data_IF_271294253802
#
_entry.id   IF_271294253802
#
_cell.length_a   1.000
_cell.length_b   1.000
_cell.length_c   1.000
_cell.angle_alpha   90.00
_cell.angle_beta   90.00
_cell.angle_gamma   90.00
#
_symmetry.space_group_name_H-M   'P 1'
#
loop_
_entity.id
_entity.type
_entity.pdbx_description
1 polymer ?
#
# COMPACT_ATOMS: atom_id res chain seq x y z
N UNK A 1 25.52 14.91 5.82
CA UNK A 1 25.18 13.74 5.30
C UNK A 1 23.92 13.76 4.05
N UNK A 2 24.52 13.24 3.00
CA UNK A 2 22.84 13.79 1.80
C UNK A 2 22.48 12.95 1.71
N UNK A 3 21.00 12.69 1.48
CA UNK A 3 20.17 11.97 1.08
C UNK A 3 20.54 11.64 -0.80
N UNK A 4 20.52 10.17 -0.57
CA UNK A 4 20.60 9.67 -2.04
C UNK A 4 19.44 9.41 -2.53
N UNK A 5 19.53 9.75 -3.99
CA UNK A 5 18.28 9.07 -4.88
C UNK A 5 18.27 8.14 -6.20
N UNK A 6 17.65 7.55 -5.79
CA UNK A 6 17.97 6.38 -6.39
C UNK A 6 16.25 5.38 -6.78
N UNK A 7 15.77 5.27 -8.43
CA UNK A 7 14.98 4.83 -8.72
C UNK A 7 14.12 6.05 -8.05
N UNK A 8 13.90 7.08 -8.04
CA UNK A 8 12.43 8.05 -7.39
C UNK A 8 12.71 8.02 -6.54
N UNK A 9 13.29 7.09 -5.30
CA UNK A 9 13.55 6.59 -3.42
C UNK A 9 14.43 7.64 -3.44
N UNK A 10 14.33 8.51 -2.02
CA UNK A 10 15.28 9.01 -1.31
C UNK A 10 15.87 8.22 0.18
N UNK A 11 17.00 7.80 -0.23
CA UNK A 11 18.06 7.06 1.27
C UNK A 11 18.82 8.08 1.28
N UNK A 12 17.88 8.13 2.77
CA UNK A 12 19.11 8.83 4.24
C UNK A 12 19.71 7.53 4.43
N UNK A 13 21.50 7.99 4.90
CA UNK A 13 21.72 7.02 5.97
C UNK A 13 21.42 6.15 7.02
N UNK A 14 20.26 6.65 7.72
CA UNK A 14 19.90 6.25 8.85
C UNK A 14 18.64 4.89 8.37
N UNK A 15 18.13 5.31 6.87
CA UNK A 15 17.15 4.31 6.10
C UNK A 15 16.07 4.67 6.57
N UNK A 16 15.65 6.18 7.31
CA UNK A 16 14.44 6.87 7.62
C UNK A 16 14.12 7.28 6.31
N UNK A 17 12.73 6.98 5.96
CA UNK A 17 12.47 7.92 4.58
C UNK A 17 11.31 8.61 5.15
N UNK A 18 12.06 9.62 6.14
CA UNK A 18 11.29 10.97 6.25
C UNK A 18 11.21 12.39 5.54
N UNK A 19 12.30 11.79 4.84
CA UNK A 19 12.72 13.44 3.67
C UNK A 19 11.99 12.38 2.17
N UNK A 20 11.61 11.51 2.03
CA UNK A 20 11.34 10.60 0.73
C UNK A 20 9.83 11.12 1.13
N UNK A 21 9.09 10.27 2.25
CA UNK A 21 7.69 10.96 2.60
C UNK A 21 7.35 11.77 2.42
N UNK A 22 8.27 13.40 2.93
CA UNK A 22 7.27 14.43 3.16
C UNK A 22 7.87 14.67 1.79
N UNK A 23 8.87 14.55 0.36
CA UNK A 23 8.74 14.66 -0.92
C UNK A 23 7.58 13.91 -1.84
N UNK A 24 7.06 12.71 -1.39
CA UNK A 24 6.01 12.00 -1.79
C UNK A 24 4.65 12.93 -1.73
N UNK A 25 4.39 13.44 -0.39
CA UNK A 25 3.29 14.23 0.29
C UNK A 25 3.36 15.71 -0.10
N UNK A 26 4.38 16.24 -0.64
CA UNK A 26 4.61 17.77 -1.14
C UNK A 26 4.58 18.04 -3.14
N UNK A 27 4.39 16.40 -3.54
CA UNK A 27 4.25 16.00 -4.75
C UNK A 27 2.98 15.95 -5.34
N UNK A 28 2.32 14.89 -4.24
CA UNK A 28 1.13 14.93 -4.53
C UNK A 28 0.28 15.71 -4.24
N UNK A 29 0.22 16.92 -3.01
CA UNK A 29 -0.70 17.69 -2.34
C UNK A 29 -0.52 19.04 -3.89
N UNK A 30 1.09 18.75 -4.64
CA UNK A 30 1.04 19.75 -5.73
C UNK A 30 -0.14 19.34 -7.34
N UNK A 31 0.08 18.02 -7.16
CA UNK A 31 -0.74 17.91 -8.10
C UNK A 31 -2.38 17.74 -8.21
N UNK A 32 -2.54 17.31 -6.24
CA UNK A 32 -3.73 17.88 -6.23
C UNK A 32 -4.31 19.06 -6.47
N UNK A 33 -3.74 19.92 -6.14
CA UNK A 33 -3.84 21.67 -6.34
C UNK A 33 -3.80 21.93 -8.17
N UNK A 34 -3.25 20.95 -8.50
CA UNK A 34 -3.65 21.00 -9.94
C UNK A 34 -5.02 20.78 -10.25
N UNK A 35 -5.18 19.03 -10.09
CA UNK A 35 -6.65 18.68 -10.25
C UNK A 35 -8.25 19.48 -9.84
N UNK A 36 -7.50 20.33 -8.59
CA UNK A 36 -8.68 21.02 -7.84
C UNK A 36 -8.75 22.20 -9.16
N UNK A 37 -7.57 23.16 -9.88
CA UNK A 37 -8.34 24.40 -10.65
C UNK A 37 -8.64 23.99 -12.33
N UNK A 38 -7.67 22.75 -12.42
CA UNK A 38 -8.09 22.21 -14.09
C UNK A 38 -9.33 21.79 -13.80
N UNK A 39 -9.50 20.56 -12.84
CA UNK A 39 -10.96 20.09 -13.16
C UNK A 39 -12.60 20.61 -12.05
N UNK A 40 -12.13 22.13 -12.29
CA UNK A 40 -13.31 22.93 -11.69
C UNK A 40 -15.02 22.70 -11.98
N UNK A 41 -14.93 22.58 -13.42
CA UNK A 41 -15.93 22.03 -14.16
C UNK A 41 -16.48 20.70 -14.39
N UNK A 42 -15.84 19.68 -13.50
CA UNK A 42 -16.13 18.73 -13.28
C UNK A 42 -16.95 17.88 -12.11
N UNK A 43 -17.92 17.56 -12.37
CA UNK A 43 -19.53 17.08 -11.51
C UNK A 43 -19.40 15.64 -11.62
N UNK A 44 -18.99 15.02 -12.25
CA UNK A 44 -18.84 13.66 -12.34
C UNK A 44 -18.01 12.74 -11.41
N UNK A 45 -17.98 12.41 -10.18
CA UNK A 45 -17.43 12.11 -9.12
C UNK A 45 -16.77 10.66 -9.73
N UNK A 46 -17.53 9.52 -10.49
CA UNK A 46 -16.52 8.49 -10.97
C UNK A 46 -15.13 9.31 -12.31
N UNK A 47 -15.18 10.32 -12.62
CA UNK A 47 -14.28 10.85 -13.40
C UNK A 47 -13.23 11.56 -12.49
N UNK A 48 -13.50 12.13 -11.89
CA UNK A 48 -12.14 13.11 -10.40
C UNK A 48 -11.76 11.75 -9.76
N UNK A 49 -12.38 10.39 -9.51
CA UNK A 49 -11.99 9.55 -8.86
C UNK A 49 -10.66 8.86 -9.86
N UNK A 50 -10.89 8.89 -11.13
CA UNK A 50 -10.37 7.75 -12.20
C UNK A 50 -8.51 8.71 -12.13
N UNK A 51 -9.21 10.24 -12.14
CA UNK A 51 -7.84 11.03 -12.23
C UNK A 51 -7.36 10.86 -11.23
N UNK A 52 -7.75 11.29 -10.41
CA UNK A 52 -7.08 10.72 -8.53
C UNK A 52 -6.53 9.89 -8.73
N UNK A 53 -6.64 8.77 -9.01
CA UNK A 53 -6.05 7.25 -9.26
C UNK A 53 -5.00 7.20 -10.11
N UNK A 54 -5.03 7.73 -11.07
CA UNK A 54 -3.95 8.12 -11.68
C UNK A 54 -3.15 8.80 -12.19
N UNK A 55 -3.27 10.03 -11.24
CA UNK A 55 -2.25 10.69 -10.91
C UNK A 55 -1.58 10.79 -9.64
N UNK A 56 -2.46 10.72 -8.45
CA UNK A 56 -2.39 11.20 -7.44
C UNK A 56 -1.63 9.71 -6.59
N UNK A 57 -2.28 8.98 -6.75
CA UNK A 57 -2.56 7.64 -5.63
C UNK A 57 -1.32 6.70 -6.26
N UNK A 58 -1.25 6.89 -7.91
CA UNK A 58 0.09 6.39 -8.33
C UNK A 58 1.50 6.78 -7.49
N UNK A 59 1.40 7.77 -7.19
CA UNK A 59 2.47 8.69 -6.79
C UNK A 59 2.74 8.05 -5.02
N UNK A 60 2.02 7.97 -4.17
CA UNK A 60 1.60 7.16 -3.13
C UNK A 60 1.84 5.49 -3.08
N UNK A 61 1.32 5.14 -3.89
CA UNK A 61 2.09 3.84 -4.18
C UNK A 61 3.15 2.91 -4.97
N UNK A 62 3.79 3.93 -5.50
CA UNK A 62 4.99 4.06 -6.14
C UNK A 62 6.22 3.49 -5.19
N UNK A 63 6.82 1.85 -4.93
CA UNK A 63 7.84 1.23 -4.29
C UNK A 63 7.48 1.46 -2.90
N UNK A 64 7.29 -0.32 -2.87
CA UNK A 64 6.74 -0.82 -1.69
C UNK A 64 7.70 -0.79 -0.80
N UNK A 65 9.45 -0.44 -1.16
CA UNK A 65 10.71 -0.89 -0.09
C UNK A 65 10.62 0.67 0.69
N UNK A 66 9.61 1.92 0.85
CA UNK A 66 9.67 2.98 1.91
C UNK A 66 8.13 2.29 2.46
N UNK A 67 7.57 1.74 2.18
CA UNK A 67 6.11 2.09 2.93
C UNK A 67 6.06 1.83 4.45
N UNK A 68 5.40 3.05 4.99
CA UNK A 68 5.73 3.48 6.16
C UNK A 68 5.25 2.91 7.31
N UNK A 69 6.17 2.17 8.22
CA UNK A 69 5.19 1.45 9.43
C UNK A 69 5.00 2.52 10.65
N UNK A 70 5.54 3.70 10.62
CA UNK A 70 5.45 4.50 11.85
C UNK A 70 4.17 5.30 11.89
N UNK A 71 2.99 5.42 13.03
CA UNK A 71 1.78 5.72 12.54
C UNK A 71 1.66 7.11 12.04
N UNK A 72 2.41 7.72 12.24
CA UNK A 72 2.59 9.55 11.81
C UNK A 72 3.15 9.68 10.60
N UNK A 73 3.56 8.84 10.09
CA UNK A 73 4.41 8.46 8.62
C UNK A 73 2.81 8.18 7.75
N UNK A 74 2.21 7.07 8.33
CA UNK A 74 1.03 6.38 7.39
C UNK A 74 0.10 7.65 7.52
N UNK A 75 -0.12 8.72 8.56
CA UNK A 75 -1.56 9.48 8.40
C UNK A 75 -0.96 10.84 7.63
N UNK A 76 0.24 11.17 7.54
CA UNK A 76 1.16 12.08 6.21
C UNK A 76 0.41 11.28 4.97
N UNK A 77 0.56 10.62 4.67
CA UNK A 77 0.23 9.73 3.65
C UNK A 77 -1.18 9.70 3.23
N UNK A 78 -1.89 9.13 4.25
CA UNK A 78 -3.66 9.66 4.41
C UNK A 78 -3.99 10.47 4.16
N UNK A 79 -3.64 11.56 5.02
CA UNK A 79 -4.18 13.10 4.69
C UNK A 79 -4.16 13.29 3.32
N UNK A 80 -3.67 13.37 2.42
CA UNK A 80 -3.72 13.50 0.99
C UNK A 80 -4.52 12.93 0.28
N UNK A 81 -5.09 11.49 0.56
CA UNK A 81 -6.41 11.16 0.39
C UNK A 81 -7.55 11.63 0.58
N UNK A 82 -7.74 11.91 2.23
CA UNK A 82 -8.20 12.76 2.48
C UNK A 82 -8.77 14.13 2.13
N UNK A 83 -8.04 14.68 1.64
CA UNK A 83 -8.11 16.30 1.21
C UNK A 83 -8.82 16.01 -0.55
N UNK A 84 -8.01 14.78 -0.82
CA UNK A 84 -9.29 14.77 -2.09
C UNK A 84 -10.94 14.35 -1.98
N UNK A 85 -10.72 13.44 -0.54
CA UNK A 85 -12.03 12.40 -0.23
C UNK A 85 -13.22 14.52 0.29
N UNK A 86 -12.29 15.25 0.87
CA UNK A 86 -13.54 16.64 1.35
C UNK A 86 -13.43 17.31 -0.44
N UNK A 87 -12.48 17.04 -0.88
CA UNK A 87 -13.30 18.23 -2.46
C UNK A 87 -14.15 17.07 -3.09
N UNK A 88 -13.88 16.07 -3.52
CA UNK A 88 -15.08 15.15 -4.13
C UNK A 88 -16.21 15.17 -3.32
N UNK A 89 -16.33 15.14 -2.13
CA UNK A 89 -17.82 14.90 -1.61
C UNK A 89 -18.03 16.77 -1.39
N UNK A 90 -17.60 17.54 -1.34
CA UNK A 90 -17.81 19.07 -1.58
C UNK A 90 -18.28 19.46 -2.88
N UNK A 91 -17.77 19.21 -4.27
CA UNK A 91 -18.40 19.28 -5.61
C UNK A 91 -19.18 18.13 -6.02
N UNK A 92 -19.17 17.21 -5.40
CA UNK A 92 -20.20 16.24 -5.73
C UNK A 92 -21.69 15.96 -4.94
N UNK A 93 -21.72 16.89 -4.07
CA UNK A 93 -22.75 17.10 -2.90
C UNK A 93 -23.33 15.99 -2.09
N UNK A 94 -22.18 15.15 -1.80
CA UNK A 94 -22.28 14.11 -0.94
C UNK A 94 -22.39 14.10 0.75
N UNK A 95 -23.25 13.92 1.67
CA UNK A 95 -23.56 14.68 2.83
C UNK A 95 -22.31 13.85 3.41
N UNK A 96 -21.85 14.42 4.33
CA UNK A 96 -20.72 14.16 5.18
C UNK A 96 -21.80 14.82 6.55
N UNK A 97 -21.50 13.64 7.73
CA UNK A 97 -21.61 14.20 8.54
C UNK A 97 -20.80 15.16 9.33
N UNK A 98 -21.23 16.20 10.27
CA UNK A 98 -20.00 17.09 10.99
C UNK A 98 -19.20 15.78 11.81
N UNK A 99 -18.21 15.97 12.22
CA UNK A 99 -17.74 14.93 12.83
C UNK A 99 -17.15 13.73 12.53
N UNK A 100 -17.69 13.25 10.70
CA UNK A 100 -17.90 11.93 10.50
C UNK A 100 -16.30 11.31 10.41
N UNK A 101 -15.96 10.34 10.77
CA UNK A 101 -15.41 9.22 10.26
C UNK A 101 -15.09 9.36 8.89
N UNK A 102 -13.63 9.13 8.19
CA UNK A 102 -12.88 9.09 7.06
C UNK A 102 -13.37 7.93 6.40
N UNK A 103 -14.11 6.87 7.15
CA UNK A 103 -14.46 5.38 6.56
C UNK A 103 -15.57 5.13 5.88
N UNK A 104 -16.40 5.78 6.34
CA UNK A 104 -17.77 5.70 5.50
C UNK A 104 -17.95 6.55 4.17
N UNK A 105 -17.01 7.55 3.93
CA UNK A 105 -16.96 8.22 2.89
C UNK A 105 -15.72 7.38 2.00
N UNK A 106 -15.32 6.50 2.15
CA UNK A 106 -14.33 5.57 1.11
C UNK A 106 -14.96 4.72 1.07
N UNK A 107 -15.97 3.69 1.54
CA UNK A 107 -17.31 2.88 1.10
C UNK A 107 -18.36 3.36 0.19
N UNK A 108 -18.44 4.40 0.79
CA UNK A 108 -19.53 5.60 -0.57
C UNK A 108 -18.83 5.94 -1.98
N UNK A 109 -17.58 5.93 -2.05
CA UNK A 109 -16.55 6.07 -3.11
C UNK A 109 -16.02 4.98 -3.62
N UNK A 110 -16.19 3.84 -2.99
CA UNK A 110 -15.34 2.79 -3.50
C UNK A 110 -14.06 2.92 -3.19
N UNK A 111 -13.55 3.68 -2.44
CA UNK A 111 -12.23 3.65 -2.39
C UNK A 111 -11.57 3.35 -1.17
N UNK A 112 -10.16 2.45 -1.38
CA UNK A 112 -9.57 2.14 -0.20
C UNK A 112 -8.42 2.63 1.11
N UNK A 113 -8.52 2.86 1.85
CA UNK A 113 -7.05 3.49 2.59
C UNK A 113 -6.02 3.14 1.33
N UNK A 114 -5.04 4.30 1.75
CA UNK A 114 -3.57 4.00 1.13
C UNK A 114 -2.69 3.06 1.90
N UNK A 115 -3.12 2.53 3.05
CA UNK A 115 -2.30 1.79 4.03
C UNK A 115 -3.01 0.10 3.00
N UNK A 116 -4.14 -0.17 3.12
CA UNK A 116 -4.43 -1.42 2.65
C UNK A 116 -4.25 -1.48 1.46
N UNK A 117 -3.87 -0.86 0.25
CA UNK A 117 -3.78 -0.64 -1.08
C UNK A 117 -2.02 -1.16 -0.71
N UNK A 118 -1.19 -0.46 -0.09
CA UNK A 118 -0.10 -0.41 -0.34
C UNK A 118 0.33 -2.62 0.32
N UNK A 119 -0.54 -2.68 1.26
CA UNK A 119 -0.46 -4.51 2.02
C UNK A 119 -1.16 -4.60 0.59
N UNK A 120 -2.27 -4.54 -0.37
CA UNK A 120 -2.23 -5.55 -1.27
C UNK A 120 -0.81 -5.70 -2.26
N UNK A 121 -0.71 -4.67 -2.38
CA UNK A 121 0.54 -4.46 -3.54
C UNK A 121 1.87 -5.26 -2.98
N UNK A 122 1.94 -5.24 -2.06
CA UNK A 122 3.10 -6.31 -1.15
C UNK A 122 2.56 -7.73 -1.58
N UNK A 123 1.29 -8.13 -1.35
CA UNK A 123 0.77 -9.48 -1.91
C UNK A 123 0.96 -9.99 -2.85
N UNK A 124 0.31 -8.72 -3.93
CA UNK A 124 0.50 -8.93 -5.23
C UNK A 124 1.80 -8.96 -5.74
N UNK A 125 2.86 -8.69 -5.72
CA UNK A 125 4.30 -8.70 -5.51
C UNK A 125 5.00 -9.76 -4.99
N UNK A 126 5.07 -10.43 -4.09
CA UNK A 126 4.65 -11.84 -3.64
C UNK A 126 4.16 -12.95 -4.51
N UNK A 127 2.97 -13.02 -4.77
CA UNK A 127 2.60 -13.86 -5.44
C UNK A 127 3.30 -14.06 -7.12
N UNK A 128 3.49 -12.95 -7.53
CA UNK A 128 4.32 -13.19 -8.85
C UNK A 128 5.68 -12.80 -8.65
N UNK A 129 6.15 -12.98 -7.46
CA UNK A 129 7.37 -13.30 -6.93
C UNK A 129 7.79 -15.03 -7.02
N UNK A 130 6.86 -15.37 -6.51
CA UNK A 130 6.68 -16.80 -6.30
C UNK A 130 5.52 -17.92 -7.88
N UNK A 131 5.07 -17.29 -9.02
CA UNK A 131 4.44 -18.07 -9.48
C UNK A 131 5.18 -17.47 -10.78
N UNK A 132 6.39 -17.01 -10.92
CA UNK A 132 7.09 -16.92 -12.14
C UNK A 132 7.16 -15.74 -13.11
N UNK A 133 6.61 -14.69 -12.36
CA UNK A 133 6.36 -13.44 -12.70
C UNK A 133 7.73 -12.47 -12.63
N UNK A 134 8.75 -12.92 -12.15
CA UNK A 134 9.85 -11.81 -11.38
C UNK A 134 11.00 -13.05 -11.00
N UNK A 135 12.23 -12.61 -11.85
CA UNK A 135 13.38 -13.42 -11.96
C UNK A 135 14.18 -12.62 -10.56
N UNK A 136 14.06 -13.26 -9.41
CA UNK A 136 15.55 -12.40 -8.78
C UNK A 136 15.32 -13.23 -7.39
N UNK A 137 16.48 -14.23 -7.34
CA UNK A 137 16.69 -15.58 -6.24
C UNK A 137 17.70 -14.92 -5.35
N UNK A 138 18.04 -13.73 -5.12
CA UNK A 138 18.82 -12.90 -4.22
C UNK A 138 17.69 -12.50 -3.22
N UNK A 139 16.34 -11.85 -3.59
CA UNK A 139 15.61 -11.48 -2.91
C UNK A 139 14.33 -12.78 -2.81
N UNK A 140 14.43 -14.25 -3.55
CA UNK A 140 13.43 -15.30 -3.26
C UNK A 140 14.17 -15.53 -1.92
N UNK A 141 15.71 -15.44 -2.12
CA UNK A 141 16.65 -16.52 -0.73
C UNK A 141 16.25 -15.80 0.60
N UNK A 142 15.79 -15.06 0.72
CA UNK A 142 15.13 -14.12 2.18
C UNK A 142 14.33 -14.29 2.47
N UNK A 143 13.13 -15.36 1.70
CA UNK A 143 11.79 -16.03 1.95
C UNK A 143 11.86 -17.25 3.22
N UNK A 144 12.24 -17.19 3.97
CA UNK A 144 11.78 -18.67 5.10
C UNK A 144 10.78 -19.36 5.18
N UNK A 145 10.39 -20.32 3.93
CA UNK A 145 9.30 -21.20 3.83
C UNK A 145 9.44 -22.07 5.50
N UNK A 146 8.21 -22.02 5.69
CA UNK A 146 7.48 -23.49 6.93
C UNK A 146 7.04 -24.82 5.87
N UNK A 147 8.46 -25.29 6.09
CA UNK A 147 8.27 -26.87 5.83
C UNK A 147 7.97 -27.68 6.44
N UNK A 148 7.34 -28.06 7.27
CA UNK A 148 7.41 -29.00 8.61
C UNK A 148 7.68 -30.66 7.84
N UNK A 149 8.83 -31.06 8.39
CA UNK A 149 8.82 -33.19 7.93
C UNK A 149 7.39 -33.83 8.71
N UNK A 150 6.79 -33.22 9.65
CA UNK A 150 5.45 -33.86 9.97
C UNK A 150 4.33 -32.67 9.72
N UNK A 151 3.33 -33.50 9.52
CA UNK A 151 1.92 -32.86 9.62
C UNK A 151 1.93 -32.08 11.00
N UNK A 152 1.95 -30.39 10.78
CA UNK A 152 1.59 -29.48 11.84
C UNK A 152 0.16 -28.99 11.34
N UNK A 153 -0.08 -28.76 12.80
CA UNK A 153 -1.72 -27.89 12.30
C UNK A 153 -1.63 -26.55 12.16
N UNK A 154 -0.04 -25.89 12.13
CA UNK A 154 0.09 -24.64 12.12
C UNK A 154 -0.14 -24.46 10.23
N UNK A 155 -1.41 -23.28 10.22
CA UNK A 155 -0.92 -22.97 8.51
C UNK A 155 -0.51 -22.22 8.37
N UNK A 156 0.76 -21.60 8.96
CA UNK A 156 2.13 -20.31 8.50
C UNK A 156 2.30 -21.25 7.23
N UNK A 157 2.98 -20.19 6.67
CA UNK A 157 3.29 -20.56 4.84
C UNK A 157 5.08 -20.26 5.45
N UNK A 158 5.66 -19.16 6.57
CA UNK A 158 6.40 -18.66 6.60
C UNK A 158 6.98 -18.99 7.87
N UNK A 159 8.42 -19.05 8.03
CA UNK A 159 9.24 -19.42 9.49
C UNK A 159 9.37 -17.28 9.53
N UNK A 160 8.88 -16.66 11.06
CA UNK A 160 9.02 -15.34 11.08
C UNK A 160 10.23 -15.71 11.97
N UNK A 161 11.60 -15.07 11.37
CA UNK A 161 12.86 -14.92 12.08
C UNK A 161 12.30 -13.49 13.55
N UNK A 162 13.14 -13.69 14.61
CA UNK A 162 12.71 -12.85 15.95
C UNK A 162 14.02 -11.56 14.94
N UNK A 163 13.61 -10.57 14.80
CA UNK A 163 14.37 -8.82 14.12
C UNK A 163 14.56 -8.14 15.38
N UNK A 164 15.58 -8.07 15.52
CA UNK A 164 16.57 -7.27 16.71
C UNK A 164 16.04 -5.27 16.41
N UNK A 165 15.75 -5.29 15.05
CA UNK A 165 15.61 -3.81 14.95
C UNK A 165 13.72 -3.20 14.08
N UNK A 166 13.33 -2.40 14.91
CA UNK A 166 11.93 -2.07 14.06
C UNK A 166 12.26 -1.65 12.39
N UNK A 167 13.61 -1.47 12.05
CA UNK A 167 13.87 -1.22 11.05
C UNK A 167 13.95 -2.95 9.69
N UNK A 168 14.70 -3.51 10.40
CA UNK A 168 14.42 -5.38 10.00
C UNK A 168 12.84 -5.41 9.97
N UNK A 169 12.42 -5.45 11.09
CA UNK A 169 10.82 -6.21 11.30
C UNK A 169 9.99 -5.49 9.38
N UNK A 170 10.28 -4.54 9.38
CA UNK A 170 9.47 -3.50 8.84
C UNK A 170 10.17 -3.74 7.17
N UNK A 171 11.12 -4.80 6.77
CA UNK A 171 11.65 -4.75 5.57
C UNK A 171 10.30 -5.36 4.59
N UNK A 172 10.90 -5.42 2.95
CA UNK A 172 9.53 -5.58 2.30
C UNK A 172 9.07 -7.31 2.43
N UNK A 173 10.56 -8.20 2.41
CA UNK A 173 10.41 -9.59 2.48
C UNK A 173 9.41 -9.99 4.30
N UNK A 174 10.00 -9.86 4.68
CA UNK A 174 9.73 -9.58 6.43
C UNK A 174 8.18 -9.36 6.65
N UNK A 175 7.28 -8.08 6.22
CA UNK A 175 6.74 -7.65 6.38
C UNK A 175 5.56 -8.39 5.22
N UNK A 176 6.02 -8.61 4.17
CA UNK A 176 5.14 -9.39 3.49
C UNK A 176 4.78 -10.71 3.89
N UNK A 177 5.92 -11.41 4.45
CA UNK A 177 5.70 -12.60 5.34
C UNK A 177 5.14 -13.10 6.46
N UNK A 178 4.86 -11.74 7.40
CA UNK A 178 4.06 -11.50 8.31
C UNK A 178 2.86 -11.59 8.05
N UNK A 179 2.47 -10.55 7.21
CA UNK A 179 1.65 -10.22 6.70
C UNK A 179 0.29 -11.57 6.04
N UNK A 180 1.32 -12.78 5.38
CA UNK A 180 1.02 -13.55 5.01
C UNK A 180 0.59 -14.57 5.80
N UNK A 181 1.28 -15.16 7.09
CA UNK A 181 0.72 -15.22 8.33
C UNK A 181 -0.11 -15.57 8.96
N UNK A 182 -0.13 -13.30 8.76
CA UNK A 182 -1.60 -12.93 9.61
C UNK A 182 -2.80 -13.38 9.35
N UNK A 183 -2.73 -13.22 7.74
CA UNK A 183 -3.93 -13.43 7.28
C UNK A 183 -4.49 -14.66 6.90
N UNK A 184 -3.04 -15.50 7.15
CA UNK A 184 -3.54 -17.21 6.89
C UNK A 184 -4.04 -17.76 5.15
N UNK A 185 -2.95 -16.81 4.29
CA UNK A 185 -3.29 -16.39 3.21
C UNK A 185 -2.33 -17.75 2.54
N UNK A 186 -2.84 -18.66 1.90
CA UNK A 186 -2.23 -19.50 1.01
C UNK A 186 -2.05 -18.64 -0.63
N UNK A 187 -0.71 -19.13 -0.86
CA UNK A 187 -0.06 -18.33 -2.07
C UNK A 187 -0.06 -19.23 -2.96
N UNK A 188 -0.38 -20.80 -2.95
CA UNK A 188 -0.15 -21.72 -3.99
C UNK A 188 -1.74 -22.16 -4.24
N UNK A 189 -2.47 -21.99 -3.64
CA UNK A 189 -4.25 -22.40 -4.18
C UNK A 189 -4.80 -21.97 -5.37
N UNK A 190 -4.18 -20.46 -5.72
CA UNK A 190 -4.71 -19.99 -6.78
C UNK A 190 -4.00 -20.02 -8.24
N UNK A 191 -4.36 -20.27 -9.45
CA UNK A 191 -3.70 -21.17 -10.16
C UNK A 191 -3.25 -19.73 -11.22
N UNK A 192 -3.92 -18.45 -11.07
CA UNK A 192 -3.62 -17.20 -11.82
C UNK A 192 -3.87 -15.19 -11.11
N UNK A 193 -3.22 -15.20 -11.50
CA UNK A 193 -2.68 -13.43 -10.74
C UNK A 193 -4.56 -13.03 -10.30
N UNK A 194 -5.57 -13.42 -11.34
CA UNK A 194 -6.89 -13.03 -11.24
C UNK A 194 -7.16 -13.35 -10.51
N UNK A 195 -7.18 -14.71 -9.99
CA UNK A 195 -8.15 -15.54 -9.29
C UNK A 195 -7.26 -15.31 -7.77
N UNK A 196 -6.33 -14.85 -7.57
CA UNK A 196 -5.37 -14.26 -6.28
C UNK A 196 -5.92 -13.46 -5.69
N UNK A 197 -5.90 -12.08 -6.79
CA UNK A 197 -6.49 -10.90 -6.90
C UNK A 197 -8.12 -10.89 -5.65
N UNK A 198 -8.66 -11.68 -6.75
CA UNK A 198 -10.15 -11.75 -6.18
C UNK A 198 -9.86 -12.61 -4.96
N UNK A 199 -9.20 -13.03 -4.30
CA UNK A 199 -8.65 -14.15 -3.30
C UNK A 199 -8.31 -12.98 -1.90
N UNK A 200 -7.48 -12.33 -2.14
CA UNK A 200 -6.92 -11.27 -1.66
C UNK A 200 -8.16 -10.25 -1.49
N UNK A 201 -9.04 -9.85 -2.43
CA UNK A 201 -9.96 -8.88 -2.27
C UNK A 201 -10.84 -9.22 -1.02
N UNK A 202 -11.41 -10.78 -1.31
CA UNK A 202 -12.38 -11.09 -0.13
C UNK A 202 -12.32 -10.66 1.18
N UNK A 203 -10.75 -11.59 1.33
CA UNK A 203 -10.26 -11.64 2.89
C UNK A 203 -9.99 -9.86 3.51
N UNK A 204 -10.00 -8.72 2.59
CA UNK A 204 -9.42 -7.69 2.99
C UNK A 204 -10.42 -6.43 2.96
N UNK A 205 -11.91 -7.02 2.39
CA UNK A 205 -12.97 -6.31 2.68
C UNK A 205 -13.67 -6.31 4.46
N UNK A 206 -13.16 -7.47 5.20
CA UNK A 206 -13.42 -7.25 6.70
C UNK A 206 -12.72 -6.50 7.20
#
# INVERSE_FOLDING_TARGET
MEAIKDLGIYFDPKLKFDSHITNIANRSNKILGFIRRNCADFDDSLALKSIYCSLVRSICEYGSIWSPYQSGHKQIIEKIQQKFIRFLSFKCSIIREPHSSYTPLLTILNLETLEQRRLRLDLYFSYKLFSENIDCPEFLSRFSFHTPIRNSWSKNTFYLNTEVTNYASNTPHHRIMKTINKLSIDLFISPNFNSFKNYCNSLLVN
#
